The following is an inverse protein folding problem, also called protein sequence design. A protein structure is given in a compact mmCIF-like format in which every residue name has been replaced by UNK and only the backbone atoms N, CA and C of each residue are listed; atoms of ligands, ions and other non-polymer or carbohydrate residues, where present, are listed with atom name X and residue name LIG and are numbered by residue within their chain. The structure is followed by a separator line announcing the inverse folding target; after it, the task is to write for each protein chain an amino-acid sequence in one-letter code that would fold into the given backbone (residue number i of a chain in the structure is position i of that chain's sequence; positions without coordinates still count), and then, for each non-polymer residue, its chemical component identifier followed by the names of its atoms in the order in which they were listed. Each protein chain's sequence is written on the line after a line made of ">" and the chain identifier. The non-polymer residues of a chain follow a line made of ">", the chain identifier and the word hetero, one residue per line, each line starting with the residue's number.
data_IF_938856754856
#
_entry.id   IF_938856754856
#
_cell.length_a   1.000
_cell.length_b   1.000
_cell.length_c   1.000
_cell.angle_alpha   90.00
_cell.angle_beta   90.00
_cell.angle_gamma   90.00
#
_symmetry.space_group_name_H-M   'P 1'
#
loop_
_entity.id
_entity.type
_entity.pdbx_description
1 polymer ?
#
# COMPACT_ATOMS: atom_id res chain seq x y z
N UNK A 1 26.40 40.38 -34.55
CA UNK A 1 24.85 39.87 -34.26
C UNK A 1 25.53 38.49 -34.24
N UNK A 2 24.88 38.01 -33.02
CA UNK A 2 24.58 36.35 -32.17
C UNK A 2 25.70 35.19 -32.63
N UNK A 3 26.43 34.85 -31.70
CA UNK A 3 26.65 33.77 -31.19
C UNK A 3 27.36 33.48 -29.67
N UNK A 4 26.22 33.54 -28.78
CA UNK A 4 26.47 33.58 -27.27
C UNK A 4 25.12 33.27 -26.82
N UNK A 5 24.21 32.10 -27.38
CA UNK A 5 23.05 31.76 -26.37
C UNK A 5 22.41 30.24 -26.28
N UNK A 6 23.28 29.51 -26.44
CA UNK A 6 23.48 28.06 -27.15
C UNK A 6 23.97 27.12 -25.85
N UNK A 7 23.97 27.31 -24.39
CA UNK A 7 24.66 26.87 -23.25
C UNK A 7 23.61 27.03 -21.99
N UNK A 8 23.12 27.52 -22.15
CA UNK A 8 21.63 27.79 -20.94
C UNK A 8 20.43 26.76 -21.11
N UNK A 9 20.49 25.15 -22.06
CA UNK A 9 19.59 24.70 -22.50
C UNK A 9 19.97 23.39 -21.76
N UNK A 10 20.71 23.10 -20.62
CA UNK A 10 21.04 21.51 -20.58
C UNK A 10 20.88 21.73 -19.20
N UNK A 11 19.70 20.77 -18.31
CA UNK A 11 19.55 20.53 -17.02
C UNK A 11 20.90 20.16 -16.27
N UNK A 12 21.42 20.90 -15.46
CA UNK A 12 22.80 20.52 -14.84
C UNK A 12 22.29 19.78 -13.98
N UNK A 13 22.92 18.31 -14.50
CA UNK A 13 23.15 16.91 -14.02
C UNK A 13 23.68 16.87 -12.22
N UNK A 14 24.61 17.85 -12.28
CA UNK A 14 24.96 17.69 -10.84
C UNK A 14 23.80 18.44 -9.45
N UNK A 15 23.15 19.24 -9.95
CA UNK A 15 21.82 19.61 -9.20
C UNK A 15 20.80 18.58 -9.16
N UNK A 16 20.48 17.98 -10.38
CA UNK A 16 19.61 17.36 -10.31
C UNK A 16 19.86 15.76 -9.97
N UNK A 17 21.14 15.24 -9.65
CA UNK A 17 21.56 14.18 -9.05
C UNK A 17 21.58 14.50 -7.51
N UNK A 18 22.11 15.74 -7.13
CA UNK A 18 22.76 16.48 -5.73
C UNK A 18 20.64 16.52 -4.76
N UNK A 19 19.97 16.77 -6.04
CA UNK A 19 18.35 16.83 -5.46
C UNK A 19 17.82 15.07 -5.09
N UNK A 20 18.43 14.07 -5.85
CA UNK A 20 17.89 12.26 -6.25
C UNK A 20 19.03 12.12 -4.74
N UNK A 21 19.83 12.45 -4.48
CA UNK A 21 20.52 12.16 -3.08
C UNK A 21 20.33 12.68 -2.52
N UNK A 22 19.80 13.78 -2.14
CA UNK A 22 19.38 14.02 -0.43
C UNK A 22 17.78 13.93 -0.72
N UNK A 23 16.90 13.45 -1.36
CA UNK A 23 15.64 13.01 -1.58
C UNK A 23 16.06 11.40 -0.64
N UNK A 24 16.79 10.76 -1.12
CA UNK A 24 17.02 9.00 -0.89
C UNK A 24 17.47 9.36 0.25
N UNK A 25 18.45 10.25 0.79
CA UNK A 25 19.39 10.70 2.36
C UNK A 25 17.86 10.82 3.30
N UNK A 26 17.30 11.95 2.82
CA UNK A 26 15.81 12.24 3.82
C UNK A 26 14.80 10.80 3.98
N UNK A 27 14.89 10.11 2.83
CA UNK A 27 13.65 8.94 3.06
C UNK A 27 14.25 7.85 3.82
N UNK A 28 15.65 7.90 3.66
CA UNK A 28 16.29 6.85 4.46
C UNK A 28 16.62 7.99 5.97
N UNK A 29 16.67 8.56 6.06
CA UNK A 29 16.54 9.01 7.26
C UNK A 29 14.81 9.74 8.34
N UNK A 30 13.88 8.88 7.62
CA UNK A 30 12.75 9.30 7.83
C UNK A 30 12.45 8.59 9.24
N UNK A 31 11.54 8.87 9.94
CA UNK A 31 10.79 8.26 10.94
C UNK A 31 9.86 7.70 10.35
N UNK A 32 9.76 6.58 11.13
CA UNK A 32 8.76 5.05 10.58
C UNK A 32 7.68 5.60 10.70
N UNK A 33 6.90 5.87 9.77
CA UNK A 33 5.42 6.25 9.24
C UNK A 33 4.46 5.40 10.04
N UNK A 34 2.87 5.44 10.68
CA UNK A 34 2.11 5.02 11.49
C UNK A 34 1.94 3.57 10.62
N UNK A 35 1.84 3.71 9.29
CA UNK A 35 1.29 2.32 8.99
C UNK A 35 2.45 1.12 8.99
N UNK A 36 3.77 1.90 8.57
CA UNK A 36 5.21 0.32 8.17
C UNK A 36 5.28 0.21 10.57
N UNK A 37 4.95 1.15 11.24
CA UNK A 37 4.73 0.69 12.96
C UNK A 37 4.19 -0.50 12.73
N UNK A 38 2.33 -0.06 12.04
CA UNK A 38 1.47 -1.03 12.23
C UNK A 38 2.04 -2.45 11.47
N UNK A 39 2.92 -2.55 10.17
CA UNK A 39 2.88 -3.43 9.83
C UNK A 39 3.99 -4.33 10.70
N UNK A 40 4.65 -3.62 11.13
CA UNK A 40 5.94 -4.44 12.55
C UNK A 40 5.37 -4.88 13.67
N UNK A 41 3.87 -4.28 13.91
CA UNK A 41 3.41 -4.56 15.11
C UNK A 41 2.72 -6.04 14.54
N UNK A 42 1.84 -6.15 13.29
CA UNK A 42 1.45 -7.46 12.47
C UNK A 42 2.31 -8.63 12.60
N UNK A 43 3.45 -8.45 12.27
CA UNK A 43 5.20 -9.18 11.84
C UNK A 43 5.02 -10.14 13.60
N UNK A 44 5.16 -9.47 14.52
CA UNK A 44 4.97 -9.41 16.54
C UNK A 44 4.08 -10.42 16.81
N UNK A 45 2.93 -9.94 16.51
CA UNK A 45 1.79 -10.38 17.04
C UNK A 45 0.61 -11.19 16.65
N UNK A 46 1.02 -11.71 15.21
CA UNK A 46 0.25 -12.17 14.47
C UNK A 46 0.65 -13.52 14.51
N UNK A 47 0.62 -15.06 13.79
CA UNK A 47 0.86 -16.27 13.74
C UNK A 47 1.68 -16.12 12.33
N UNK A 48 2.36 -16.67 11.66
CA UNK A 48 2.60 -16.74 10.09
C UNK A 48 2.38 -16.75 9.29
N UNK A 49 1.05 -17.87 9.73
CA UNK A 49 0.06 -18.55 8.68
C UNK A 49 -0.97 -17.32 8.48
N UNK A 50 -1.25 -16.42 9.18
CA UNK A 50 -2.03 -15.07 9.01
C UNK A 50 -2.24 -14.49 7.76
N UNK A 51 -3.11 -14.75 7.03
CA UNK A 51 -3.58 -14.29 5.89
C UNK A 51 -3.86 -12.67 6.05
N UNK A 52 -3.63 -11.79 5.75
CA UNK A 52 -4.20 -10.29 6.11
C UNK A 52 -4.33 -9.84 4.61
N UNK A 53 -5.55 -8.91 5.35
CA UNK A 53 -5.76 -7.57 3.93
C UNK A 53 -5.06 -6.28 4.49
N UNK A 54 -4.09 -6.06 3.64
CA UNK A 54 -3.25 -4.67 3.72
C UNK A 54 -3.66 -3.41 2.91
N UNK A 55 -3.33 -2.37 3.13
CA UNK A 55 -2.94 -1.66 1.93
C UNK A 55 -2.53 -1.88 0.71
N UNK A 56 -2.86 -2.13 -0.63
CA UNK A 56 -2.21 -2.61 -1.47
C UNK A 56 -1.70 -1.69 -2.41
N UNK A 57 -0.88 -0.66 -1.71
CA UNK A 57 -0.42 0.40 -2.72
C UNK A 57 0.77 0.67 -1.71
N UNK A 58 0.89 -0.32 -0.65
CA UNK A 58 2.24 0.08 0.40
C UNK A 58 3.43 -1.14 -0.07
N UNK A 59 4.58 -0.55 -0.76
CA UNK A 59 5.52 -1.38 -1.14
C UNK A 59 6.25 -2.34 0.04
N UNK A 60 6.27 -1.53 1.02
CA UNK A 60 6.71 -2.05 2.36
C UNK A 60 6.18 -3.09 2.90
N UNK A 61 5.06 -3.33 2.72
CA UNK A 61 3.77 -3.79 3.53
C UNK A 61 3.98 -5.53 3.65
N UNK A 62 4.81 -6.22 2.30
CA UNK A 62 5.25 -7.31 2.33
C UNK A 62 6.98 -7.77 3.18
N UNK A 63 7.89 -6.72 2.84
CA UNK A 63 9.32 -7.15 3.92
C UNK A 63 8.63 -6.51 5.48
N UNK A 64 7.79 -5.42 5.65
CA UNK A 64 7.64 -5.27 7.21
C UNK A 64 6.89 -6.60 7.92
N UNK A 65 5.86 -6.67 7.37
CA UNK A 65 4.40 -7.46 7.79
C UNK A 65 5.10 -8.81 7.85
N UNK A 66 6.13 -9.02 6.64
CA UNK A 66 6.17 -10.64 6.46
C UNK A 66 4.82 -11.66 6.86
N UNK A 67 3.75 -11.49 6.09
CA UNK A 67 2.60 -12.43 6.31
C UNK A 67 2.20 -12.83 4.88
N UNK A 68 1.73 -13.54 4.44
CA UNK A 68 0.68 -13.85 3.56
C UNK A 68 -0.14 -12.62 3.16
N UNK A 69 -0.59 -11.85 2.07
CA UNK A 69 -1.70 -10.71 2.13
C UNK A 69 -2.34 -11.44 0.89
N UNK A 70 -3.37 -10.64 1.01
CA UNK A 70 -4.82 -10.90 0.01
C UNK A 70 -4.32 -10.31 -1.41
N UNK A 71 -3.63 -9.24 -1.65
CA UNK A 71 -3.38 -8.69 -3.00
C UNK A 71 -2.28 -7.69 -2.48
N UNK A 72 -1.24 -7.11 -3.45
CA UNK A 72 -0.63 -6.27 -3.09
C UNK A 72 -0.31 -5.96 -4.71
N UNK A 73 -0.50 -4.36 -5.28
CA UNK A 73 -0.50 -3.79 -6.14
C UNK A 73 0.42 -3.47 -6.65
N UNK A 74 1.65 -3.66 -6.05
CA UNK A 74 2.96 -3.59 -7.32
C UNK A 74 3.73 -5.15 -7.33
N UNK A 75 3.21 -6.07 -6.89
CA UNK A 75 3.48 -7.47 -7.63
C UNK A 75 2.55 -8.61 -8.21
N UNK A 76 2.75 -8.12 -9.25
CA UNK A 76 1.88 -8.80 -10.62
C UNK A 76 2.64 -10.39 -10.64
N UNK A 77 1.56 -11.23 -10.35
CA UNK A 77 2.08 -12.52 -10.39
C UNK A 77 1.96 -13.28 -12.04
N UNK A 78 3.07 -13.86 -12.71
CA UNK A 78 3.15 -13.99 -14.01
C UNK A 78 2.17 -15.11 -14.48
N UNK A 79 2.05 -16.34 -13.31
CA UNK A 79 0.79 -17.54 -13.76
C UNK A 79 -0.52 -16.89 -13.37
N UNK A 80 -0.89 -16.30 -12.24
CA UNK A 80 -2.32 -15.87 -11.70
C UNK A 80 -2.84 -14.28 -12.21
N UNK A 81 -2.59 -13.85 -12.94
CA UNK A 81 -2.33 -12.36 -13.20
C UNK A 81 -4.00 -11.85 -13.22
N UNK A 82 -5.33 -12.78 -14.09
CA UNK A 82 -6.42 -12.91 -13.75
C UNK A 82 -7.16 -12.87 -12.33
N UNK A 83 -6.11 -13.63 -11.33
CA UNK A 83 -7.28 -13.88 -10.05
C UNK A 83 -6.62 -12.06 -9.24
N UNK A 84 -5.05 -11.88 -9.33
CA UNK A 84 -4.99 -10.98 -8.96
C UNK A 84 -5.48 -9.30 -9.21
N UNK A 85 -6.09 -9.28 -10.13
CA UNK A 85 -6.32 -8.24 -10.94
C UNK A 85 -8.06 -8.26 -10.23
N UNK A 86 -8.70 -9.46 -10.28
CA UNK A 86 -10.00 -9.48 -9.69
C UNK A 86 -9.84 -8.91 -8.56
N UNK A 87 -9.21 -9.64 -7.11
CA UNK A 87 -8.45 -9.09 -6.30
C UNK A 87 -8.19 -7.67 -6.09
N UNK A 88 -7.36 -6.71 -6.75
CA UNK A 88 -7.50 -5.51 -6.75
C UNK A 88 -8.85 -4.73 -7.11
N UNK A 89 -9.34 -5.62 -8.48
CA UNK A 89 -10.95 -4.81 -8.24
C UNK A 89 -11.58 -5.00 -7.55
N UNK A 90 -12.08 -6.09 -6.59
CA UNK A 90 -12.36 -6.04 -5.87
C UNK A 90 -12.69 -5.30 -4.80
N UNK A 91 -11.20 -4.86 -3.72
CA UNK A 91 -10.59 -4.37 -2.93
C UNK A 91 -10.80 -2.70 -3.02
N UNK A 92 -11.10 -2.13 -4.26
CA UNK A 92 -10.81 -0.41 -4.85
C UNK A 92 -12.28 -0.63 -5.60
N UNK A 93 -13.09 -1.28 -5.69
CA UNK A 93 -14.35 -1.27 -6.14
C UNK A 93 -14.17 -0.63 -7.59
N UNK A 94 -13.19 -1.66 -8.40
CA UNK A 94 -13.46 -1.39 -9.89
C UNK A 94 -14.13 -2.09 -10.51
N UNK A 95 -14.66 -1.79 -11.84
CA UNK A 95 -14.97 -2.93 -13.06
C UNK A 95 -13.77 -3.51 -13.83
N UNK A 96 -12.75 -2.37 -13.70
CA UNK A 96 -11.24 -2.71 -14.85
C UNK A 96 -10.50 -1.63 -14.00
N UNK A 97 -8.89 -2.32 -13.84
CA UNK A 97 -8.02 -1.50 -13.36
C UNK A 97 -7.90 -0.37 -14.66
N UNK A 98 -8.18 1.42 -14.27
CA UNK A 98 -7.77 2.25 -14.35
C UNK A 98 -6.79 2.57 -15.82
N UNK A 99 -6.81 3.15 -16.98
CA UNK A 99 -5.75 2.66 -18.30
C UNK A 99 -4.98 4.01 -18.04
N UNK A 100 -5.50 5.26 -17.09
CA UNK A 100 -4.46 6.15 -16.54
C UNK A 100 -4.02 5.87 -15.42
N UNK A 101 -2.34 6.09 -15.28
CA UNK A 101 -2.30 6.22 -14.09
C UNK A 101 -2.88 6.92 -12.91
N UNK A 102 -2.51 5.87 -11.78
CA UNK A 102 -3.45 6.11 -10.71
C UNK A 102 -2.65 7.03 -9.53
N UNK A 103 -3.19 8.31 -9.06
CA UNK A 103 -2.57 8.21 -7.59
C UNK A 103 -2.85 7.34 -6.74
N UNK A 104 -1.34 7.26 -5.65
CA UNK A 104 -1.57 6.70 -4.53
C UNK A 104 -2.60 7.31 -3.57
N UNK A 105 -3.12 8.76 -3.29
CA UNK A 105 -4.31 9.18 -2.23
C UNK A 105 -5.22 8.90 -2.92
N UNK A 106 -5.77 8.39 -4.35
CA UNK A 106 -7.15 8.04 -4.74
C UNK A 106 -7.04 6.54 -4.43
N UNK A 107 -5.92 5.70 -4.92
CA UNK A 107 -6.12 4.17 -3.94
C UNK A 107 -6.01 4.15 -3.02
N UNK A 108 -5.69 4.88 -1.73
CA UNK A 108 -5.79 5.24 -0.34
C UNK A 108 -7.26 5.58 0.13
N UNK A 109 -7.37 6.51 -0.73
CA UNK A 109 -9.44 6.78 -0.36
C UNK A 109 -10.22 6.02 -0.63
N UNK A 110 -9.99 4.74 -2.02
CA UNK A 110 -10.74 4.07 -2.39
C UNK A 110 -10.80 2.56 -1.04
N UNK A 111 -9.79 2.70 -0.70
CA UNK A 111 -8.91 1.02 0.55
C UNK A 111 -10.02 1.53 1.57
N UNK A 112 -9.63 2.78 1.71
CA UNK A 112 -10.31 2.59 3.40
C UNK A 112 -11.74 3.21 3.12
N UNK A 113 -12.61 3.78 1.93
CA UNK A 113 -13.72 3.59 1.86
C UNK A 113 -14.08 2.53 1.42
N UNK A 114 -13.85 1.23 1.41
CA UNK A 114 -14.41 -0.10 1.30
C UNK A 114 -14.99 -0.48 1.86
N UNK A 115 -16.70 -0.72 1.85
CA UNK A 115 -17.72 -1.32 2.24
C UNK A 115 -17.02 -2.53 2.78
N UNK A 116 -17.89 -2.23 4.62
CA UNK A 116 -17.82 -2.95 5.09
C UNK A 116 -18.36 -5.06 4.67
N UNK A 117 -19.40 -4.53 3.86
CA UNK A 117 -20.09 -5.88 2.99
C UNK A 117 -19.12 -6.83 2.33
N UNK A 118 -17.93 -5.52 1.55
CA UNK A 118 -17.26 -6.33 0.70
C UNK A 118 -15.82 -6.79 1.68
N UNK A 119 -15.58 -6.00 2.93
CA UNK A 119 -14.67 -6.86 3.58
C UNK A 119 -14.84 -8.41 3.93
N UNK A 120 -16.32 -8.25 4.86
CA UNK A 120 -16.45 -9.79 5.11
C UNK A 120 -16.87 -10.53 4.13
N UNK A 121 -17.01 -10.35 3.34
CA UNK A 121 -16.83 -11.27 1.46
C UNK A 121 -15.45 -11.42 1.53
N UNK A 122 -14.69 -11.19 1.75
CA UNK A 122 -12.87 -11.29 1.54
C UNK A 122 -12.55 -11.75 2.55
N UNK A 123 -12.87 -11.67 3.85
CA UNK A 123 -12.79 -12.46 5.01
C UNK A 123 -13.49 -13.87 4.75
N UNK A 124 -14.79 -13.95 4.30
CA UNK A 124 -15.19 -15.39 4.40
C UNK A 124 -14.61 -16.10 3.27
N UNK A 125 -14.51 -15.62 1.84
CA UNK A 125 -13.90 -16.34 0.77
C UNK A 125 -12.31 -16.77 0.71
N UNK A 126 -11.35 -16.12 1.74
CA UNK A 126 -10.02 -16.15 1.73
C UNK A 126 -9.35 -16.58 2.97
N UNK A 127 -10.47 -16.45 4.05
CA UNK A 127 -9.77 -17.15 5.56
C UNK A 127 -9.28 -15.81 6.23
N UNK A 128 -9.37 -14.52 5.36
CA UNK A 128 -8.61 -12.74 6.28
C UNK A 128 -8.59 -13.23 7.51
N UNK A 129 -7.78 -13.15 8.30
CA UNK A 129 -7.64 -13.30 9.59
C UNK A 129 -7.41 -11.36 10.72
N UNK A 130 -6.47 -10.46 9.52
CA UNK A 130 -6.62 -9.23 9.98
C UNK A 130 -6.97 -8.47 9.14
N UNK A 131 -7.50 -7.56 8.76
CA UNK A 131 -7.23 -6.47 7.86
C UNK A 131 -7.09 -5.06 8.59
N UNK A 132 -6.26 -4.15 7.80
CA UNK A 132 -5.48 -3.15 8.18
C UNK A 132 -5.95 -2.12 7.77
N UNK A 133 -6.53 -0.97 7.99
CA UNK A 133 -7.38 0.07 7.72
C UNK A 133 -7.59 1.64 8.30
N UNK A 134 -7.41 2.26 7.62
CA UNK A 134 -8.06 3.82 8.02
C UNK A 134 -9.40 4.06 8.41
N UNK A 135 -10.15 2.90 7.47
CA UNK A 135 -11.60 2.98 7.65
C UNK A 135 -12.11 2.45 8.56
N UNK A 136 -13.13 3.04 9.36
CA UNK A 136 -14.30 2.46 10.40
C UNK A 136 -14.82 1.37 10.34
N UNK A 137 -14.66 0.26 10.77
CA UNK A 137 -15.27 -1.02 11.35
C UNK A 137 -15.83 -1.00 12.16
N UNK A 138 -16.74 -1.71 12.71
CA UNK A 138 -17.39 -2.82 13.64
C UNK A 138 -16.77 -3.87 14.07
N UNK A 139 -15.74 -3.88 13.91
CA UNK A 139 -14.25 -5.25 14.34
C UNK A 139 -13.78 -4.75 15.28
N UNK A 140 -12.97 -5.71 16.38
CA UNK A 140 -12.05 -5.87 17.23
C UNK A 140 -10.71 -5.30 16.55
N UNK A 141 -10.72 -4.14 17.34
CA UNK A 141 -9.49 -3.49 17.34
C UNK A 141 -8.17 -4.18 17.58
N UNK A 142 -7.56 -4.47 17.40
CA UNK A 142 -5.79 -5.24 18.12
C UNK A 142 -5.21 -4.08 18.00
N UNK A 143 -4.69 -3.16 17.17
CA UNK A 143 -3.74 -2.19 17.45
C UNK A 143 -3.81 -1.15 16.80
N UNK A 144 -3.67 0.33 17.41
CA UNK A 144 -3.90 1.49 16.36
C UNK A 144 -2.35 2.03 16.51
N UNK A 145 -2.44 2.81 15.47
CA UNK A 145 -1.60 3.71 15.24
C UNK A 145 -1.96 4.82 14.06
N UNK A 146 -1.77 5.88 15.07
CA UNK A 146 -2.47 7.19 13.81
C UNK A 146 -3.91 7.29 13.03
N UNK A 147 -3.57 7.07 11.94
CA UNK A 147 -5.04 6.71 11.36
C UNK A 147 -5.38 5.26 10.67
N UNK A 148 -4.33 4.34 11.12
CA UNK A 148 -4.09 2.89 10.97
C UNK A 148 -4.93 2.28 11.75
N UNK A 149 -5.57 0.92 11.92
CA UNK A 149 -6.21 0.34 12.86
C UNK A 149 -5.69 -1.37 12.32
N UNK A 150 -5.42 -2.03 13.43
CA UNK A 150 -5.28 -3.33 13.21
C UNK A 150 -6.78 -4.38 13.37
N UNK A 151 -7.83 -4.44 12.27
CA UNK A 151 -8.75 -5.23 13.00
C UNK A 151 -8.72 -6.88 12.79
N UNK A 152 -9.43 -7.29 14.19
CA UNK A 152 -9.33 -8.52 13.69
C UNK A 152 -10.66 -8.84 13.01
N UNK A 153 -10.78 -9.91 12.64
CA UNK A 153 -11.90 -11.00 11.71
C UNK A 153 -12.90 -12.20 12.33
N UNK A 154 -11.56 -12.46 13.46
CA UNK A 154 -12.46 -13.79 14.10
C UNK A 154 -13.32 -13.12 14.96
N UNK A 155 -14.70 -13.77 15.60
CA UNK A 155 -15.33 -13.52 16.86
C UNK A 155 -13.98 -14.11 18.01
#
# INVERSE_FOLDING_TARGET
>A
MLVLCTLMGFPDPASTYYARVKSVITDWRGVEDDVGRTFRWIEQNTPPSAVLLLPPWRKDSYYLARRPQFVCYQYVPYQNAGEWLSRLCKVFGWQAIPRSGIAIADLESRYNACPRAVIDEIVSAHGITHVVSAGQYDLPVLFESGQYRVYGTKP
#
